data_IF_594320495534
#
_entry.id   IF_594320495534
#
_cell.length_a   1.000
_cell.length_b   1.000
_cell.length_c   1.000
_cell.angle_alpha   90.00
_cell.angle_beta   90.00
_cell.angle_gamma   90.00
#
_symmetry.space_group_name_H-M   'P 1'
#
loop_
_entity.id
_entity.type
_entity.pdbx_description
1 polymer ?
#
# COMPACT_ATOMS: atom_id res chain seq x y z
N UNK A 1 18.36 9.21 -3.09
CA UNK A 1 17.61 9.26 -1.91
C UNK A 1 16.31 8.51 -2.08
N UNK A 2 15.84 7.48 -1.31
CA UNK A 2 14.71 6.58 -1.49
C UNK A 2 13.94 7.12 -0.14
N UNK A 3 12.88 7.60 -0.87
CA UNK A 3 11.41 8.23 0.06
C UNK A 3 11.20 6.96 1.13
N UNK A 4 11.63 7.04 2.23
CA UNK A 4 11.23 6.39 3.10
C UNK A 4 10.09 5.94 3.38
N UNK A 5 8.60 7.22 3.24
CA UNK A 5 7.94 7.07 2.86
C UNK A 5 7.06 6.73 1.89
N UNK A 6 7.39 6.40 0.40
CA UNK A 6 7.20 5.96 -0.55
C UNK A 6 7.20 3.83 -1.21
N UNK A 7 6.60 3.42 -1.36
CA UNK A 7 6.74 1.78 -1.27
C UNK A 7 6.17 1.73 -3.01
N UNK A 8 6.66 1.09 -3.82
CA UNK A 8 6.52 0.14 -4.96
C UNK A 8 5.20 -0.78 -4.82
N UNK A 9 4.27 -0.88 -5.53
CA UNK A 9 3.28 -2.21 -5.32
C UNK A 9 3.73 -2.80 -6.50
N UNK A 10 3.99 -4.14 -6.12
CA UNK A 10 4.63 -5.10 -7.61
C UNK A 10 3.68 -6.40 -7.98
N UNK A 11 2.93 -6.95 -9.12
CA UNK A 11 2.34 -7.77 -9.08
C UNK A 11 3.05 -8.48 -10.05
N UNK A 12 4.11 -9.97 -9.66
CA UNK A 12 4.94 -10.15 -10.38
C UNK A 12 6.56 -9.44 -10.98
N UNK A 13 6.37 -9.26 -11.82
CA UNK A 13 7.40 -8.37 -12.23
C UNK A 13 7.39 -7.11 -12.61
N UNK A 14 6.01 -6.88 -12.93
CA UNK A 14 5.15 -5.78 -13.18
C UNK A 14 5.17 -4.97 -11.82
N UNK A 15 5.41 -3.05 -11.94
CA UNK A 15 4.96 -2.06 -11.13
C UNK A 15 3.53 -2.22 -11.50
N UNK A 16 2.76 -2.11 -10.29
CA UNK A 16 0.98 -2.31 -10.27
C UNK A 16 1.12 -0.44 -10.17
N UNK A 17 1.87 0.34 -8.82
CA UNK A 17 1.73 1.28 -8.26
C UNK A 17 2.38 2.18 -7.57
N UNK A 18 2.34 3.04 -6.70
CA UNK A 18 2.60 3.42 -5.52
C UNK A 18 1.88 3.76 -4.69
N UNK A 19 2.42 3.30 -3.12
CA UNK A 19 2.23 3.51 -1.65
C UNK A 19 3.25 4.68 -1.09
N UNK A 20 1.73 5.54 -0.28
CA UNK A 20 3.13 7.06 0.11
C UNK A 20 1.91 6.06 1.60
N UNK A 21 2.85 6.93 2.72
CA UNK A 21 2.50 7.20 4.15
C UNK A 21 2.01 8.83 3.88
N UNK A 22 1.11 9.59 4.71
CA UNK A 22 0.86 11.00 4.92
C UNK A 22 1.75 11.17 6.45
N UNK A 23 2.11 12.38 6.90
CA UNK A 23 2.44 12.55 8.23
C UNK A 23 1.64 11.97 9.92
N UNK A 24 0.58 11.25 9.38
CA UNK A 24 -0.64 11.12 10.42
C UNK A 24 -0.36 9.07 10.60
N UNK A 25 0.48 8.78 9.00
CA UNK A 25 0.21 7.25 8.87
C UNK A 25 -0.14 6.72 8.20
N UNK A 26 -1.18 7.57 7.60
CA UNK A 26 -2.18 7.07 6.52
C UNK A 26 -1.35 6.50 5.42
N UNK A 27 -2.29 5.47 4.52
CA UNK A 27 -1.51 5.03 3.60
C UNK A 27 -2.56 5.29 2.19
N UNK A 28 -1.76 6.23 1.01
CA UNK A 28 -2.27 6.71 -0.23
C UNK A 28 -1.81 5.63 -1.01
N UNK A 29 -2.89 5.44 -2.08
CA UNK A 29 -2.11 4.86 -3.39
C UNK A 29 -2.13 5.50 -4.68
N UNK A 30 -1.64 5.34 -5.78
CA UNK A 30 -2.11 5.36 -7.19
C UNK A 30 -1.59 4.03 -7.89
N UNK A 31 -2.39 3.63 -8.71
CA UNK A 31 -2.31 2.91 -10.09
C UNK A 31 -1.06 3.32 -10.93
N UNK A 32 0.22 3.04 -11.53
CA UNK A 32 0.54 3.18 -12.44
C UNK A 32 0.04 3.31 -14.02
N UNK A 33 0.24 4.43 -14.55
CA UNK A 33 -0.34 4.36 -15.67
C UNK A 33 -0.14 3.52 -16.68
N UNK A 34 0.69 3.10 -16.69
CA UNK A 34 0.84 1.64 -17.82
C UNK A 34 0.20 0.32 -17.57
N UNK A 35 -0.19 -0.05 -16.05
CA UNK A 35 -0.77 -1.01 -15.34
C UNK A 35 -2.54 -0.92 -15.91
N UNK A 36 -2.59 0.69 -16.01
CA UNK A 36 -3.79 1.10 -16.23
C UNK A 36 -4.24 0.61 -18.09
N UNK A 37 -3.10 1.45 -18.67
CA UNK A 37 -3.41 1.01 -20.50
C UNK A 37 -3.29 -0.04 -21.00
N UNK A 38 -2.58 -1.13 -20.10
CA UNK A 38 -1.97 -2.30 -20.30
C UNK A 38 -3.30 -3.38 -19.89
N UNK A 39 -4.13 -2.93 -19.78
CA UNK A 39 -5.52 -3.65 -19.05
C UNK A 39 -5.36 -4.58 -18.00
N UNK A 40 -4.35 -4.00 -16.88
CA UNK A 40 -3.82 -4.69 -15.56
C UNK A 40 -5.28 -4.72 -14.90
N UNK A 41 -5.46 -5.32 -13.38
CA UNK A 41 -6.72 -5.56 -12.86
C UNK A 41 -6.62 -4.67 -11.17
N UNK A 42 -7.99 -4.35 -11.16
CA UNK A 42 -7.87 -3.47 -9.96
C UNK A 42 -7.66 -4.90 -8.51
N UNK A 43 -6.79 -3.91 -7.76
CA UNK A 43 -6.05 -4.81 -6.19
C UNK A 43 -7.09 -4.79 -5.16
N UNK A 44 -8.35 -4.24 -5.72
CA UNK A 44 -9.20 -4.48 -4.98
C UNK A 44 -10.81 -3.92 -5.24
N UNK A 45 -11.63 -4.08 -4.74
CA UNK A 45 -13.26 -3.78 -5.08
C UNK A 45 -13.03 -2.27 -4.58
N UNK A 46 -12.27 -2.18 -3.58
CA UNK A 46 -12.75 -0.37 -2.94
C UNK A 46 -11.78 0.61 -3.81
N UNK A 47 -10.86 -0.24 -4.59
CA UNK A 47 -9.76 0.39 -5.15
C UNK A 47 -9.76 -0.26 -6.87
N UNK A 48 -10.90 0.68 -7.38
CA UNK A 48 -11.16 0.40 -8.74
C UNK A 48 -10.09 0.54 -9.91
N UNK A 49 -9.75 0.59 -10.93
CA UNK A 49 -8.31 0.19 -11.67
C UNK A 49 -8.93 1.84 -12.43
N UNK A 50 -8.53 3.12 -11.57
CA UNK A 50 -9.02 4.34 -12.32
C UNK A 50 -7.29 5.03 -11.92
N UNK A 51 -7.75 6.36 -13.25
CA UNK A 51 -6.12 7.48 -12.81
C UNK A 51 -6.52 7.87 -12.17
N UNK A 52 -5.50 8.58 -10.99
CA UNK A 52 -5.28 9.37 -10.21
C UNK A 52 -5.19 8.82 -8.93
N UNK A 53 -5.46 9.83 -7.70
CA UNK A 53 -4.75 9.38 -6.70
C UNK A 53 -5.98 8.85 -5.59
N UNK A 54 -6.05 7.47 -4.68
CA UNK A 54 -6.40 7.54 -3.50
C UNK A 54 -5.47 8.16 -2.51
N UNK A 55 -6.38 9.48 -1.99
CA UNK A 55 -5.66 9.85 -1.45
C UNK A 55 -5.97 9.28 0.20
N UNK A 56 -4.24 9.27 1.04
CA UNK A 56 -4.47 9.03 2.82
C UNK A 56 -5.71 9.30 2.84
N UNK A 57 -6.04 10.65 3.11
CA UNK A 57 -7.19 10.99 3.61
C UNK A 57 -8.40 10.28 3.90
N UNK A 58 -8.85 9.58 2.78
CA UNK A 58 -9.85 8.97 2.52
C UNK A 58 -9.86 7.44 3.28
N UNK A 59 -8.57 7.30 3.74
CA UNK A 59 -8.46 6.12 3.98
C UNK A 59 -8.51 4.61 3.53
N UNK A 60 -9.19 4.84 2.39
CA UNK A 60 -9.56 3.86 1.34
C UNK A 60 -8.34 2.78 1.22
N UNK A 61 -7.42 3.23 0.60
CA UNK A 61 -6.48 2.58 0.39
C UNK A 61 -5.68 1.82 1.76
N UNK A 62 -5.51 2.81 2.71
CA UNK A 62 -4.92 2.27 4.09
C UNK A 62 -5.70 1.10 4.93
N UNK A 63 -7.26 1.29 4.56
CA UNK A 63 -7.92 -0.01 5.28
C UNK A 63 -7.51 -1.59 3.93
N UNK A 64 -7.06 -1.53 2.94
CA UNK A 64 -6.79 -2.42 1.95
C UNK A 64 -5.61 -3.08 2.58
N UNK A 65 -4.87 -2.12 2.47
CA UNK A 65 -3.07 -2.77 2.65
C UNK A 65 -3.10 -3.18 4.41
N UNK A 66 -3.93 -2.10 5.19
CA UNK A 66 -3.80 -2.32 6.59
C UNK A 66 -4.17 -4.60 6.82
N UNK A 67 -5.20 -4.42 6.17
CA UNK A 67 -5.93 -6.13 6.07
C UNK A 67 -4.72 -6.86 5.31
N UNK A 68 -3.82 -6.48 4.96
CA UNK A 68 -3.16 -7.54 4.36
C UNK A 68 -1.87 -8.09 5.48
N UNK A 69 -1.94 -7.11 6.67
CA UNK A 69 -0.85 -7.55 7.99
C UNK A 69 -1.53 -9.02 8.55
N UNK A 70 -0.84 -9.55 9.31
CA UNK A 70 -1.00 -10.50 10.32
C UNK A 70 -1.98 -9.54 11.51
N UNK A 71 -2.94 -10.55 11.72
CA UNK A 71 -3.24 -10.07 13.00
C UNK A 71 -2.88 -11.05 14.36
N UNK A 72 -3.26 -10.31 15.51
CA UNK A 72 -3.27 -11.16 16.65
C UNK A 72 -1.90 -10.91 16.93
N UNK A 73 -0.94 -12.28 17.84
CA UNK A 73 -0.03 -12.55 18.70
C UNK A 73 0.91 -12.90 17.26
N UNK A 74 0.72 -13.00 16.00
CA UNK A 74 1.49 -13.21 14.96
C UNK A 74 2.21 -11.77 14.51
N UNK A 75 1.67 -10.73 14.71
CA UNK A 75 1.81 -9.46 14.31
C UNK A 75 2.89 -8.83 15.22
N UNK A 76 2.64 -9.06 16.74
CA UNK A 76 3.83 -9.04 17.44
C UNK A 76 5.38 -9.88 17.61
N UNK A 77 4.83 -11.24 16.45
CA UNK A 77 5.91 -11.50 16.62
C UNK A 77 7.58 -10.94 15.55
N UNK A 78 6.35 -10.60 14.63
CA UNK A 78 7.20 -9.99 13.22
C UNK A 78 7.68 -8.82 13.23
N UNK A 79 6.91 -7.80 14.24
CA UNK A 79 7.27 -6.37 15.10
C UNK A 79 9.08 -6.67 15.54
N UNK A 80 8.92 -7.57 16.72
CA UNK A 80 10.09 -7.79 17.70
C UNK A 80 11.15 -8.81 16.81
N UNK A 81 10.89 -9.43 15.79
CA UNK A 81 11.86 -9.91 15.14
C UNK A 81 12.73 -9.35 13.87
N UNK A 82 11.81 -8.69 13.08
CA UNK A 82 12.59 -7.42 12.19
C UNK A 82 12.65 -6.11 12.45
N UNK A 83 12.14 -6.15 14.40
CA UNK A 83 12.55 -4.63 15.34
C UNK A 83 11.86 -3.25 14.19
N UNK A 84 10.93 -3.42 13.57
CA UNK A 84 10.54 -2.25 13.08
C UNK A 84 9.24 -2.16 13.74
N UNK A 85 8.58 -0.47 13.38
CA UNK A 85 7.47 0.37 14.38
C UNK A 85 6.55 -0.64 13.98
N UNK A 86 5.48 -1.08 15.57
CA UNK A 86 4.10 -1.34 15.03
C UNK A 86 3.42 -0.86 14.06
N UNK A 87 3.17 -0.38 12.53
CA UNK A 87 2.65 0.53 12.11
C UNK A 87 2.18 -0.57 10.86
N UNK A 88 0.99 0.19 9.94
CA UNK A 88 0.39 -0.29 8.91
C UNK A 88 1.51 -0.19 7.77
N UNK A 89 2.54 0.63 7.65
CA UNK A 89 3.52 0.40 6.43
C UNK A 89 4.89 0.13 6.57
N UNK A 90 5.14 0.13 7.65
CA UNK A 90 7.22 0.12 7.98
C UNK A 90 6.78 -1.21 7.99
#
# INVERSE_FOLDING_TARGET
MIDPDLLNVWFEDRLVGYLWRNSVGTIGFRYEPDWINSGGFAVSRTLPLIAGDFPAEDSVAHRFFANLLPEGSVRDHIVRDLKMSNTDFD
#
